data_IF_542155051168
#
_entry.id   IF_542155051168
#
_cell.length_a   1.000
_cell.length_b   1.000
_cell.length_c   1.000
_cell.angle_alpha   90.00
_cell.angle_beta   90.00
_cell.angle_gamma   90.00
#
_symmetry.space_group_name_H-M   'P 1'
#
loop_
_entity.id
_entity.type
_entity.pdbx_description
1 polymer ?
#
# COMPACT_ATOMS: atom_id res chain seq x y z
N UNK A 1 41.55 -20.53 2.43
CA UNK A 1 41.08 -20.68 3.61
C UNK A 1 39.26 -20.92 2.88
N UNK A 2 39.36 -22.30 3.48
CA UNK A 2 37.55 -22.84 3.77
C UNK A 2 37.16 -22.17 4.74
N UNK A 3 35.72 -21.71 4.54
CA UNK A 3 35.37 -21.05 5.52
C UNK A 3 33.62 -21.76 5.65
N UNK A 4 33.86 -22.60 6.77
CA UNK A 4 32.73 -22.90 7.33
C UNK A 4 31.77 -24.01 6.29
N UNK A 5 31.84 -25.08 6.62
CA UNK A 5 31.57 -26.66 6.42
C UNK A 5 31.17 -26.48 7.87
N UNK A 6 30.16 -26.11 8.79
CA UNK A 6 29.17 -25.96 9.69
C UNK A 6 28.37 -25.51 10.41
N UNK A 7 27.28 -26.16 9.69
CA UNK A 7 26.44 -26.50 10.31
C UNK A 7 25.34 -27.80 9.69
N UNK A 8 25.02 -28.93 10.39
CA UNK A 8 23.89 -29.31 10.21
C UNK A 8 22.46 -28.92 9.87
N UNK A 9 22.33 -27.66 9.22
CA UNK A 9 21.29 -27.06 9.74
C UNK A 9 20.52 -26.82 7.99
N UNK A 10 18.93 -27.59 8.17
CA UNK A 10 18.64 -27.69 6.72
C UNK A 10 17.76 -26.46 7.40
N UNK A 11 17.22 -25.85 5.67
CA UNK A 11 16.60 -24.79 5.22
C UNK A 11 15.77 -25.54 4.25
N UNK A 12 14.31 -24.35 4.72
CA UNK A 12 13.38 -23.91 3.67
C UNK A 12 11.98 -23.49 3.64
N UNK A 13 10.92 -23.18 2.72
CA UNK A 13 10.53 -22.46 2.65
C UNK A 13 9.13 -22.75 2.68
N UNK A 14 8.11 -21.88 3.23
CA UNK A 14 6.48 -22.27 3.14
C UNK A 14 6.19 -22.12 1.99
N UNK A 15 5.62 -23.31 0.82
CA UNK A 15 5.27 -23.52 -0.38
C UNK A 15 4.07 -22.38 -0.42
N UNK A 16 3.81 -21.91 0.26
CA UNK A 16 2.21 -21.07 0.14
C UNK A 16 2.51 -19.61 0.58
N UNK A 17 3.48 -19.27 1.53
CA UNK A 17 3.56 -17.76 2.07
C UNK A 17 5.20 -17.68 2.05
N UNK A 18 6.41 -18.39 1.81
CA UNK A 18 7.23 -17.91 1.12
C UNK A 18 8.33 -17.67 2.54
N UNK A 19 7.68 -18.21 3.72
CA UNK A 19 8.31 -17.82 5.08
C UNK A 19 9.57 -19.10 5.04
N UNK A 20 10.84 -18.99 5.28
CA UNK A 20 11.87 -18.87 5.91
C UNK A 20 12.01 -20.06 6.91
N UNK A 21 12.09 -20.97 7.11
CA UNK A 21 12.66 -22.11 8.25
C UNK A 21 13.87 -22.26 8.22
N UNK A 22 14.62 -23.03 9.51
CA UNK A 22 15.91 -23.39 9.77
C UNK A 22 15.39 -24.64 10.95
N UNK A 23 16.16 -25.68 10.59
CA UNK A 23 15.96 -26.94 11.44
C UNK A 23 17.59 -27.91 11.51
N UNK A 24 17.60 -28.70 12.59
CA UNK A 24 18.78 -29.82 12.14
C UNK A 24 18.57 -30.69 11.41
N UNK A 25 19.41 -31.08 11.10
CA UNK A 25 19.66 -32.21 9.80
C UNK A 25 19.40 -33.66 10.35
N UNK A 26 19.84 -33.51 11.90
CA UNK A 26 19.45 -34.88 12.39
C UNK A 26 18.33 -35.69 12.76
N UNK A 27 17.60 -34.52 13.12
CA UNK A 27 15.78 -34.89 13.24
C UNK A 27 15.56 -35.27 11.98
N UNK A 28 15.88 -35.49 10.90
CA UNK A 28 15.61 -35.99 9.56
C UNK A 28 16.17 -37.05 8.50
N UNK A 29 17.11 -37.12 9.46
CA UNK A 29 17.79 -38.47 9.05
C UNK A 29 16.99 -39.81 8.91
N UNK A 30 16.47 -40.13 10.04
CA UNK A 30 15.79 -41.31 10.48
C UNK A 30 14.50 -41.14 9.97
N UNK A 31 13.49 -40.11 10.10
CA UNK A 31 12.09 -40.07 9.90
C UNK A 31 11.25 -40.48 8.73
N UNK A 32 10.91 -41.58 8.86
CA UNK A 32 10.09 -42.31 7.55
C UNK A 32 8.48 -42.31 9.02
N UNK A 33 7.26 -42.11 8.16
CA UNK A 33 7.30 -40.89 6.67
C UNK A 33 7.86 -39.84 6.62
N UNK A 34 7.99 -38.74 5.83
CA UNK A 34 8.77 -38.21 5.47
C UNK A 34 8.01 -36.80 7.15
N UNK A 35 8.74 -36.15 7.61
CA UNK A 35 8.18 -34.93 8.72
C UNK A 35 7.27 -33.97 7.89
N UNK A 36 6.08 -33.80 8.99
CA UNK A 36 5.21 -32.56 8.47
C UNK A 36 5.76 -31.50 9.16
N UNK A 37 5.27 -30.40 8.62
CA UNK A 37 5.67 -28.90 9.59
C UNK A 37 4.51 -28.21 8.89
N UNK A 38 3.64 -27.89 10.40
CA UNK A 38 2.76 -26.51 10.00
C UNK A 38 3.24 -25.11 9.79
N UNK A 39 2.78 -24.46 8.90
CA UNK A 39 3.27 -22.75 8.69
C UNK A 39 2.69 -22.54 9.91
N UNK A 40 3.15 -21.51 10.83
CA UNK A 40 3.16 -20.53 11.62
C UNK A 40 2.00 -19.07 10.79
N UNK A 41 2.93 -18.81 9.56
CA UNK A 41 2.28 -17.99 8.88
C UNK A 41 0.87 -17.93 8.42
N UNK A 42 1.11 -18.94 7.69
CA UNK A 42 -0.58 -19.65 6.90
C UNK A 42 -1.46 -20.22 7.46
N UNK A 43 -0.79 -21.37 8.46
CA UNK A 43 -1.41 -22.60 8.81
C UNK A 43 -1.64 -23.73 7.99
N UNK A 44 -1.30 -23.10 6.70
CA UNK A 44 -1.12 -24.76 6.29
C UNK A 44 0.16 -25.71 6.62
N UNK A 45 -0.30 -26.94 6.55
CA UNK A 45 0.97 -28.36 6.38
C UNK A 45 1.66 -28.74 5.33
N UNK A 46 2.83 -28.36 5.54
CA UNK A 46 3.73 -28.70 4.24
C UNK A 46 5.10 -29.91 4.66
N UNK A 47 5.31 -30.91 3.96
CA UNK A 47 6.20 -32.01 4.46
C UNK A 47 7.65 -31.48 3.26
N UNK A 48 8.92 -31.80 4.10
CA UNK A 48 10.05 -31.78 3.30
C UNK A 48 10.17 -32.82 2.42
N UNK A 49 10.46 -32.20 1.20
CA UNK A 49 11.79 -33.49 0.14
C UNK A 49 12.61 -33.39 0.58
N UNK A 50 13.78 -34.79 -0.20
CA UNK A 50 15.16 -34.72 0.42
C UNK A 50 16.03 -34.17 -0.86
N UNK A 51 15.24 -33.60 -1.62
CA UNK A 51 15.69 -32.93 -2.70
C UNK A 51 15.91 -31.45 -2.62
N UNK A 52 17.21 -30.75 -3.15
CA UNK A 52 16.97 -29.65 -2.75
C UNK A 52 17.45 -29.22 -4.33
N UNK A 53 16.35 -27.98 -4.14
CA UNK A 53 16.57 -26.97 -5.05
C UNK A 53 17.60 -26.21 -5.75
N UNK A 54 17.37 -25.20 -6.74
CA UNK A 54 18.47 -24.87 -7.80
C UNK A 54 19.02 -23.85 -6.55
N UNK A 55 18.62 -23.05 -5.23
CA UNK A 55 19.47 -22.55 -4.18
C UNK A 55 19.88 -22.88 -3.27
N UNK A 56 19.96 -24.36 -3.61
CA UNK A 56 20.37 -25.05 -2.19
C UNK A 56 19.78 -24.91 -0.90
N UNK A 57 18.51 -24.73 -0.72
CA UNK A 57 17.41 -25.48 0.00
C UNK A 57 16.73 -26.61 -0.31
N UNK A 58 16.11 -26.77 1.05
CA UNK A 58 15.23 -28.60 1.14
C UNK A 58 13.73 -28.12 0.47
N UNK A 59 13.58 -28.57 -1.30
CA UNK A 59 12.27 -28.52 -1.17
C UNK A 59 10.74 -28.81 -1.19
N UNK A 60 10.02 -28.32 -0.57
CA UNK A 60 8.47 -28.34 0.50
C UNK A 60 7.46 -28.93 -0.40
N UNK A 61 6.95 -30.00 -0.83
CA UNK A 61 5.39 -30.02 -1.06
C UNK A 61 4.54 -30.33 -0.16
N UNK A 62 3.56 -29.02 -0.68
CA UNK A 62 1.75 -29.46 0.35
C UNK A 62 1.66 -30.49 -0.31
N UNK A 63 1.12 -31.07 1.13
CA UNK A 63 0.54 -32.49 0.84
C UNK A 63 -1.01 -31.99 0.83
N UNK A 64 -1.32 -32.32 -0.27
CA UNK A 64 -2.75 -31.80 -0.31
C UNK A 64 -3.86 -32.03 0.62
N UNK A 65 -4.20 -31.30 1.67
CA UNK A 65 -5.09 -31.55 2.73
C UNK A 65 -6.58 -31.90 1.85
N UNK A 66 -6.53 -33.50 1.88
CA UNK A 66 -7.72 -34.19 1.68
C UNK A 66 -9.52 -33.30 1.81
N UNK A 67 -9.27 -32.79 3.18
CA UNK A 67 -10.15 -31.92 3.58
C UNK A 67 -10.19 -29.91 3.05
N UNK A 68 -10.77 -29.43 2.75
CA UNK A 68 -10.39 -27.81 2.66
C UNK A 68 -11.48 -27.45 3.79
N UNK A 69 -11.64 -26.42 4.35
CA UNK A 69 -12.33 -25.87 5.10
C UNK A 69 -13.42 -24.87 4.39
N UNK A 70 -14.27 -24.82 4.52
CA UNK A 70 -15.50 -23.60 3.90
C UNK A 70 -15.10 -22.19 4.38
N UNK A 71 -14.89 -21.72 3.35
CA UNK A 71 -14.68 -20.28 3.71
C UNK A 71 -15.63 -19.24 4.46
N UNK A 72 -16.69 -19.67 4.32
CA UNK A 72 -18.22 -19.09 4.66
C UNK A 72 -18.71 -19.07 6.22
N UNK A 73 -19.30 -20.67 6.24
CA UNK A 73 -18.94 -21.53 7.29
C UNK A 73 -18.56 -22.56 7.90
N UNK A 74 -17.01 -22.29 7.66
CA UNK A 74 -15.77 -22.90 8.39
C UNK A 74 -16.11 -24.56 8.47
N UNK A 75 -17.10 -24.79 7.58
CA UNK A 75 -17.18 -26.30 8.01
C UNK A 75 -16.08 -27.23 7.05
N UNK A 76 -15.76 -28.49 7.15
CA UNK A 76 -14.36 -29.47 6.75
C UNK A 76 -15.48 -29.71 5.36
N UNK A 77 -14.48 -30.00 4.35
CA UNK A 77 -15.08 -30.44 3.28
C UNK A 77 -14.29 -31.33 2.32
N UNK A 78 -14.38 -32.33 1.77
CA UNK A 78 -13.20 -33.28 1.04
C UNK A 78 -12.33 -32.47 0.08
N UNK A 79 -11.68 -31.62 -0.38
CA UNK A 79 -10.92 -30.80 -1.22
C UNK A 79 -11.40 -30.95 -2.81
N UNK A 80 -12.09 -31.67 -3.15
CA UNK A 80 -12.94 -32.05 -4.54
C UNK A 80 -14.42 -31.79 -4.46
N UNK A 81 -14.56 -31.43 -3.39
CA UNK A 81 -16.26 -30.79 -3.39
C UNK A 81 -15.99 -29.61 -4.23
N UNK A 82 -17.08 -29.49 -4.86
CA UNK A 82 -17.37 -28.08 -5.64
C UNK A 82 -18.50 -27.35 -4.93
N UNK A 83 -19.14 -27.88 -3.93
CA UNK A 83 -19.80 -27.31 -3.27
C UNK A 83 -19.98 -27.73 -1.92
N UNK A 84 -20.15 -26.63 -0.52
CA UNK A 84 -20.37 -26.89 0.31
C UNK A 84 -21.12 -27.59 1.17
N UNK A 85 -21.61 -29.36 1.42
CA UNK A 85 -22.68 -29.64 1.48
C UNK A 85 -23.11 -28.84 3.29
N UNK A 86 -22.53 -28.45 4.18
CA UNK A 86 -23.20 -27.69 4.92
C UNK A 86 -23.94 -25.94 4.43
N UNK A 87 -23.22 -25.29 3.75
CA UNK A 87 -23.78 -23.90 3.69
C UNK A 87 -24.53 -23.64 1.92
N UNK A 88 -24.45 -24.60 1.07
CA UNK A 88 -25.01 -24.69 -0.53
C UNK A 88 -23.88 -24.21 -1.27
N UNK A 89 -22.47 -23.38 -0.79
CA UNK A 89 -22.00 -22.53 -1.30
C UNK A 89 -20.96 -23.16 -2.47
N UNK A 90 -20.69 -22.89 -3.66
CA UNK A 90 -19.87 -22.90 -4.67
C UNK A 90 -18.44 -22.42 -4.52
N UNK A 91 -17.11 -23.31 -3.77
CA UNK A 91 -15.88 -22.18 -3.46
C UNK A 91 -15.30 -22.03 -4.87
N UNK A 92 -15.39 -22.22 -5.68
CA UNK A 92 -14.51 -21.44 -6.54
C UNK A 92 -15.44 -20.45 -7.04
N UNK A 93 -16.85 -19.75 -7.24
CA UNK A 93 -17.57 -18.64 -7.60
C UNK A 93 -17.57 -17.78 -6.25
N UNK A 94 -17.57 -18.38 -5.27
CA UNK A 94 -17.30 -17.72 -3.75
C UNK A 94 -15.38 -16.91 -3.98
N UNK A 95 -14.58 -17.74 -4.11
CA UNK A 95 -13.24 -17.48 -4.12
C UNK A 95 -13.41 -16.11 -5.51
N UNK A 96 -13.31 -16.55 -6.09
CA UNK A 96 -13.26 -15.44 -7.61
C UNK A 96 -14.11 -14.24 -6.98
N UNK A 97 -15.36 -14.66 -6.37
CA UNK A 97 -16.37 -12.92 -5.91
C UNK A 97 -15.25 -12.40 -4.77
N UNK A 98 -14.64 -13.06 -3.20
CA UNK A 98 -13.96 -12.64 -2.73
C UNK A 98 -12.80 -11.81 -3.39
N UNK A 99 -12.04 -12.45 -4.20
CA UNK A 99 -10.60 -11.81 -5.03
C UNK A 99 -11.64 -10.62 -5.81
N UNK A 100 -12.59 -10.45 -6.04
CA UNK A 100 -13.52 -9.43 -6.84
C UNK A 100 -13.60 -8.37 -5.82
N UNK A 101 -13.90 -8.37 -4.46
CA UNK A 101 -14.00 -7.73 -3.60
C UNK A 101 -12.76 -7.12 -2.51
N UNK A 102 -12.28 -7.66 -2.91
CA UNK A 102 -10.85 -7.04 -2.02
C UNK A 102 -10.19 -6.35 -2.52
N UNK A 103 -10.30 -6.33 -3.85
CA UNK A 103 -9.96 -5.15 -4.86
C UNK A 103 -10.63 -5.02 -6.18
N UNK A 104 -11.78 -4.71 -6.41
CA UNK A 104 -12.17 -4.54 -8.09
C UNK A 104 -10.89 -3.75 -9.19
N UNK A 105 -10.13 -2.98 -8.46
CA UNK A 105 -9.03 -2.51 -8.98
C UNK A 105 -7.90 -3.48 -9.23
N UNK A 106 -7.69 -4.75 -8.30
CA UNK A 106 -6.45 -5.45 -8.25
C UNK A 106 -6.99 -6.75 -9.88
N UNK A 107 -8.20 -6.75 -9.63
CA UNK A 107 -8.85 -7.75 -10.53
C UNK A 107 -8.58 -7.59 -12.04
N UNK A 108 -8.59 -6.07 -12.79
CA UNK A 108 -8.82 -5.46 -14.04
C UNK A 108 -7.44 -5.10 -14.19
N UNK A 109 -6.39 -4.97 -13.37
CA UNK A 109 -4.81 -4.77 -13.84
C UNK A 109 -4.31 -6.54 -14.18
N UNK A 110 -4.91 -7.53 -13.31
CA UNK A 110 -4.38 -8.84 -13.47
C UNK A 110 -4.99 -9.60 -14.82
N UNK A 111 -5.89 -8.63 -14.76
CA UNK A 111 -6.75 -9.10 -16.20
C UNK A 111 -5.65 -8.46 -17.43
N UNK A 112 -5.07 -7.34 -17.52
CA UNK A 112 -5.06 -7.22 -18.70
C UNK A 112 -3.17 -7.55 -18.34
N UNK A 113 -2.83 -8.10 -17.51
CA UNK A 113 -1.36 -9.01 -17.04
C UNK A 113 -1.85 -10.05 -17.70
N UNK A 114 -2.68 -11.41 -18.02
CA UNK A 114 -2.87 -12.07 -18.32
C UNK A 114 -3.04 -11.96 -19.99
N UNK A 115 -3.77 -10.96 -20.85
CA UNK A 115 -3.42 -10.56 -21.66
C UNK A 115 -2.24 -10.18 -22.05
N UNK A 116 -1.22 -9.62 -21.46
CA UNK A 116 0.51 -9.15 -21.77
C UNK A 116 1.09 -10.12 -22.09
N UNK A 117 0.92 -11.89 -20.74
CA UNK A 117 1.54 -12.52 -21.26
C UNK A 117 1.36 -13.57 -22.18
N UNK A 118 -0.17 -13.49 -22.69
CA UNK A 118 -0.87 -14.52 -24.03
C UNK A 118 -0.24 -14.18 -25.16
N UNK A 119 -0.07 -12.34 -25.11
CA UNK A 119 0.83 -12.19 -26.04
C UNK A 119 1.73 -10.77 -25.77
N UNK A 120 2.88 -11.34 -25.59
CA UNK A 120 3.74 -10.42 -25.28
C UNK A 120 4.49 -9.54 -26.15
N UNK A 121 4.62 -10.11 -27.67
CA UNK A 121 5.37 -9.16 -28.22
C UNK A 121 4.27 -7.69 -28.67
N UNK A 122 3.30 -7.83 -28.37
CA UNK A 122 2.01 -6.73 -28.50
C UNK A 122 2.54 -5.60 -27.42
N UNK A 123 2.99 -4.21 -27.96
CA UNK A 123 3.10 -3.21 -27.12
C UNK A 123 1.92 -2.58 -26.80
N UNK A 124 0.75 -2.75 -27.55
CA UNK A 124 -0.84 -2.08 -26.90
C UNK A 124 -0.49 -2.58 -25.42
N UNK A 125 -0.35 -3.88 -25.49
CA UNK A 125 -0.94 -4.71 -24.33
C UNK A 125 -0.51 -4.21 -23.29
N UNK A 126 0.83 -3.87 -23.24
CA UNK A 126 1.57 -3.44 -22.10
C UNK A 126 1.19 -1.82 -22.20
N UNK A 127 1.03 -0.80 -23.50
CA UNK A 127 1.07 0.34 -23.02
C UNK A 127 -0.70 0.58 -22.11
N UNK A 128 -1.80 -0.54 -22.46
CA UNK A 128 -2.91 -0.54 -21.66
C UNK A 128 -2.55 -0.96 -20.64
N UNK A 129 -1.94 -1.83 -20.16
CA UNK A 129 -1.62 -2.36 -18.70
C UNK A 129 -0.65 -1.63 -17.85
N UNK A 130 0.50 -0.71 -18.07
CA UNK A 130 0.73 0.77 -17.45
C UNK A 130 0.01 1.72 -17.72
N UNK A 131 -0.73 2.02 -18.08
CA UNK A 131 -1.57 3.24 -18.12
C UNK A 131 -2.46 3.15 -16.99
N UNK A 132 -3.52 1.66 -16.71
CA UNK A 132 -4.02 1.34 -16.13
C UNK A 132 -3.63 1.19 -14.87
N UNK A 133 -2.51 0.45 -14.43
CA UNK A 133 -1.46 0.20 -13.29
C UNK A 133 -1.42 2.54 -13.22
N UNK A 134 -0.92 3.04 -13.38
CA UNK A 134 -0.63 4.49 -13.59
C UNK A 134 -1.78 5.25 -12.66
N UNK A 135 -2.81 4.93 -13.66
CA UNK A 135 -4.44 5.59 -12.95
C UNK A 135 -4.65 5.14 -12.03
N UNK A 136 -4.81 3.80 -11.64
CA UNK A 136 -4.68 3.14 -10.03
C UNK A 136 -3.74 3.39 -9.01
N UNK A 137 -2.27 3.90 -9.47
CA UNK A 137 -2.06 4.17 -8.25
C UNK A 137 -0.97 2.93 -7.91
N UNK A 138 -1.19 1.90 -9.13
CA UNK A 138 -0.40 0.56 -8.69
C UNK A 138 1.05 0.11 -9.64
N UNK A 139 1.84 1.47 -10.16
CA UNK A 139 3.18 1.23 -11.01
C UNK A 139 4.08 0.53 -9.92
N UNK A 140 4.04 0.26 -9.04
CA UNK A 140 5.16 -0.49 -8.12
C UNK A 140 4.26 -1.94 -8.14
N UNK A 141 3.27 -2.27 -8.40
CA UNK A 141 2.81 -3.86 -9.02
C UNK A 141 2.63 -4.11 -10.40
N UNK A 142 2.87 -3.04 -11.37
CA UNK A 142 3.27 -3.19 -12.69
C UNK A 142 5.03 -3.52 -12.71
N UNK A 143 6.15 -2.87 -11.74
CA UNK A 143 7.20 -3.26 -11.93
C UNK A 143 7.59 -4.37 -11.04
N UNK A 144 7.19 -4.88 -10.07
CA UNK A 144 7.48 -5.89 -9.80
C UNK A 144 7.36 -7.29 -10.88
N UNK A 145 5.88 -7.44 -11.31
CA UNK A 145 5.36 -8.09 -12.45
C UNK A 145 6.87 -7.98 -13.66
N UNK A 146 6.99 -6.82 -13.78
CA UNK A 146 7.94 -7.25 -15.35
C UNK A 146 9.65 -7.33 -14.56
N UNK A 147 9.64 -7.26 -13.28
CA UNK A 147 10.92 -7.67 -12.60
C UNK A 147 10.99 -9.21 -12.50
N UNK A 148 10.15 -9.79 -11.95
CA UNK A 148 9.88 -10.80 -11.81
C UNK A 148 10.29 -11.91 -13.60
N UNK A 149 9.64 -11.39 -14.28
CA UNK A 149 9.08 -11.76 -15.63
C UNK A 149 10.86 -11.38 -16.11
N UNK A 150 11.46 -10.55 -16.10
CA UNK A 150 12.89 -10.12 -15.78
C UNK A 150 13.66 -11.86 -15.52
N UNK A 151 13.55 -12.15 -14.27
CA UNK A 151 14.18 -13.44 -13.62
C UNK A 151 14.31 -14.78 -13.93
N UNK A 152 12.94 -14.31 -14.46
CA UNK A 152 12.14 -16.27 -15.02
C UNK A 152 12.41 -16.29 -16.47
N UNK A 153 12.29 -15.40 -17.41
CA UNK A 153 13.01 -15.14 -19.07
C UNK A 153 14.39 -15.00 -19.20
N UNK A 154 15.23 -14.35 -18.51
CA UNK A 154 16.09 -14.10 -18.34
C UNK A 154 16.50 -12.67 -18.71
N UNK A 155 17.64 -11.93 -19.79
CA UNK A 155 17.41 -10.54 -20.32
C UNK A 155 16.83 -10.51 -21.64
N UNK A 156 16.07 -9.88 -21.21
CA UNK A 156 14.90 -9.08 -22.33
C UNK A 156 15.38 -8.22 -22.56
N UNK A 157 14.86 -7.22 -24.08
CA UNK A 157 15.13 -5.81 -24.04
C UNK A 157 14.23 -5.02 -24.23
N UNK A 158 12.85 -6.46 -24.10
CA UNK A 158 11.32 -5.74 -24.31
C UNK A 158 10.97 -5.41 -22.19
N UNK A 159 11.64 -5.94 -21.81
CA UNK A 159 11.57 -6.10 -20.30
C UNK A 159 11.93 -4.54 -19.72
N UNK A 160 13.03 -4.47 -20.22
CA UNK A 160 14.08 -3.44 -19.70
C UNK A 160 13.30 -2.32 -20.44
N UNK A 161 12.91 -2.23 -21.39
CA UNK A 161 12.10 -0.72 -22.08
C UNK A 161 11.00 -0.51 -20.73
N UNK A 162 10.32 -1.43 -20.74
CA UNK A 162 9.17 -1.32 -19.86
C UNK A 162 9.34 -0.78 -18.34
N UNK A 163 10.70 -1.30 -17.86
CA UNK A 163 11.25 -1.26 -16.54
C UNK A 163 11.32 0.02 -16.30
N UNK A 164 12.20 0.82 -17.32
CA UNK A 164 12.65 2.15 -17.54
C UNK A 164 11.68 3.13 -17.63
N UNK A 165 10.22 2.63 -18.42
CA UNK A 165 9.07 3.46 -18.80
C UNK A 165 8.72 3.85 -17.32
N UNK A 166 8.37 2.19 -16.33
CA UNK A 166 7.62 2.54 -15.23
C UNK A 166 8.27 3.29 -14.23
N UNK A 167 10.09 3.61 -14.19
CA UNK A 167 10.37 4.14 -13.36
C UNK A 167 10.71 5.48 -13.56
N UNK A 168 10.29 6.11 -14.65
CA UNK A 168 10.40 7.45 -14.90
C UNK A 168 8.68 8.05 -14.46
N UNK A 169 8.24 6.84 -14.75
CA UNK A 169 6.42 7.37 -14.59
C UNK A 169 5.69 7.46 -12.69
N UNK A 170 6.67 6.90 -12.12
CA UNK A 170 6.85 6.48 -10.90
C UNK A 170 7.93 7.35 -10.53
N UNK A 171 8.65 8.34 -10.86
CA UNK A 171 9.43 9.41 -10.56
C UNK A 171 8.25 10.87 -10.38
N UNK A 172 7.64 10.92 -12.16
CA UNK A 172 6.52 11.60 -11.76
C UNK A 172 5.46 11.75 -11.21
N UNK A 173 4.53 10.43 -10.83
CA UNK A 173 4.16 10.70 -9.70
C UNK A 173 4.15 11.07 -8.00
N UNK A 174 5.73 10.89 -7.86
CA UNK A 174 6.13 11.83 -6.59
C UNK A 174 6.54 12.40 -6.87
N UNK A 175 7.16 13.46 -7.65
CA UNK A 175 7.32 14.45 -7.39
C UNK A 175 5.52 15.51 -8.13
N UNK A 176 4.28 15.07 -8.58
CA UNK A 176 3.47 15.38 -8.57
C UNK A 176 3.05 15.37 -7.04
N UNK A 177 2.74 14.78 -6.39
CA UNK A 177 2.75 14.39 -4.81
C UNK A 177 3.16 15.68 -4.09
N UNK A 178 4.18 15.89 -4.28
CA UNK A 178 4.78 16.62 -3.72
C UNK A 178 4.76 17.95 -3.15
N UNK A 179 4.34 17.96 -4.83
CA UNK A 179 3.88 19.40 -5.13
C UNK A 179 2.77 19.67 -4.94
N UNK A 180 1.87 19.23 -4.93
CA UNK A 180 0.52 19.61 -4.55
C UNK A 180 0.11 19.53 -2.74
N UNK A 181 1.04 18.73 -2.26
CA UNK A 181 0.92 18.93 -0.69
C UNK A 181 1.89 20.26 -0.13
N UNK A 182 2.42 20.69 -0.93
CA UNK A 182 3.50 22.14 -1.05
C UNK A 182 2.21 23.39 -1.26
N UNK A 183 1.49 23.14 -2.27
CA UNK A 183 0.83 24.32 -2.32
C UNK A 183 -0.58 24.45 -1.66
N UNK A 184 -1.13 23.00 -1.03
CA UNK A 184 -2.42 22.55 0.07
C UNK A 184 -2.03 23.59 1.61
N UNK A 185 -0.86 23.89 1.57
CA UNK A 185 0.07 24.38 2.97
C UNK A 185 -0.14 25.70 3.14
N UNK A 186 0.22 26.75 1.80
CA UNK A 186 -0.49 28.19 1.95
C UNK A 186 -1.38 28.05 1.67
N UNK A 187 -2.46 27.82 1.13
CA UNK A 187 -3.29 28.09 1.48
C UNK A 187 -4.42 28.19 2.50
N UNK A 188 -4.11 27.34 3.25
CA UNK A 188 -4.96 27.05 4.48
C UNK A 188 -4.66 28.57 5.66
N UNK A 189 -3.18 28.60 5.77
CA UNK A 189 -2.90 29.44 6.81
C UNK A 189 -2.92 30.64 6.32
N UNK A 190 -2.54 31.40 4.82
CA UNK A 190 -3.13 32.73 4.81
C UNK A 190 -4.79 33.15 4.84
N UNK A 191 -5.57 32.32 4.84
CA UNK A 191 -7.02 32.54 5.07
C UNK A 191 -7.47 32.57 6.44
N UNK A 192 -6.92 31.60 6.97
CA UNK A 192 -7.16 31.74 8.34
C UNK A 192 -6.89 32.71 9.17
N UNK A 193 -5.25 33.14 8.98
CA UNK A 193 -4.39 34.74 9.74
C UNK A 193 -5.61 35.58 9.39
N UNK A 194 -6.47 35.83 8.09
CA UNK A 194 -6.99 37.52 8.13
C UNK A 194 -8.20 37.54 8.58
N UNK A 195 -9.09 35.92 8.78
CA UNK A 195 -10.24 35.71 10.33
C UNK A 195 -9.55 36.18 11.23
N UNK A 196 -8.66 36.24 11.94
CA UNK A 196 -8.36 36.04 13.40
C UNK A 196 -7.87 37.35 13.68
N UNK A 197 -7.35 38.04 12.63
CA UNK A 197 -7.27 39.56 12.48
C UNK A 197 -8.52 40.37 12.60
N UNK A 198 -9.10 40.10 11.75
CA UNK A 198 -10.48 40.60 11.55
C UNK A 198 -11.37 40.52 13.19
N UNK A 199 -11.86 38.95 13.40
CA UNK A 199 -12.38 38.64 14.78
C UNK A 199 -11.93 39.81 15.97
N UNK A 200 -10.17 39.59 15.95
CA UNK A 200 -9.85 40.32 17.28
C UNK A 200 -10.05 42.21 16.91
N UNK A 201 -10.23 42.81 15.58
CA UNK A 201 -10.65 44.33 15.86
C UNK A 201 -12.38 44.41 15.71
N UNK A 202 -13.33 43.12 15.68
CA UNK A 202 -14.34 43.22 16.15
C UNK A 202 -14.72 43.33 17.47
N UNK A 203 -14.05 42.31 18.48
CA UNK A 203 -13.78 42.43 19.75
C UNK A 203 -13.58 43.69 20.50
N UNK A 204 -12.64 44.19 19.64
CA UNK A 204 -12.38 45.25 19.89
C UNK A 204 -13.28 46.52 20.06
N UNK A 205 -13.74 46.50 18.94
CA UNK A 205 -14.97 48.05 18.66
C UNK A 205 -15.96 47.22 19.77
N UNK A 206 -16.65 45.83 19.92
CA UNK A 206 -17.58 45.66 21.05
C UNK A 206 -17.24 46.23 22.53
N UNK A 207 -16.18 46.01 22.46
CA UNK A 207 -15.27 46.12 24.29
C UNK A 207 -15.80 47.83 24.35
N UNK A 208 -15.76 48.76 23.31
CA UNK A 208 -15.37 50.09 23.45
C UNK A 208 -17.01 50.46 22.89
N UNK A 209 -17.90 50.16 22.72
CA UNK A 209 -19.41 50.39 22.87
C UNK A 209 -19.97 50.09 23.93
N UNK A 210 -19.29 48.84 24.93
CA UNK A 210 -20.06 48.25 26.12
C UNK A 210 -19.08 49.53 27.20
N UNK A 211 -18.37 49.69 27.16
CA UNK A 211 -17.55 50.80 28.25
C UNK A 211 -18.28 52.20 27.88
N UNK A 212 -18.84 52.45 26.74
CA UNK A 212 -19.09 53.61 26.42
C UNK A 212 -20.75 53.62 27.30
N UNK A 213 -21.15 52.47 26.74
CA UNK A 213 -22.64 52.28 27.86
C UNK A 213 -22.20 52.31 29.43
N UNK A 214 -21.48 51.46 29.41
CA UNK A 214 -20.94 51.16 31.22
C UNK A 214 -19.69 52.06 31.59
N UNK A 215 -19.13 52.90 31.70
CA UNK A 215 -18.29 53.55 32.18
C UNK A 215 -17.53 52.72 33.35
N UNK A 216 -16.79 50.81 33.07
CA UNK A 216 -16.35 50.63 34.50
C UNK A 216 -14.55 51.04 34.33
N UNK A 217 -14.63 50.95 33.52
CA UNK A 217 -12.55 51.30 33.62
C UNK A 217 -12.40 52.42 32.71
N UNK A 218 -11.83 54.15 32.91
CA UNK A 218 -11.98 55.00 31.89
C UNK A 218 -10.07 54.92 31.52
N UNK A 219 -9.26 54.21 32.33
CA UNK A 219 -8.16 53.95 32.33
C UNK A 219 -7.96 52.88 30.65
N UNK A 220 -8.67 52.05 30.54
CA UNK A 220 -8.46 51.04 29.53
C UNK A 220 -8.97 51.21 28.45
N UNK A 221 -9.85 52.74 27.90
CA UNK A 221 -10.35 52.94 26.87
C UNK A 221 -9.27 53.12 26.03
N UNK A 222 -8.08 53.46 26.42
CA UNK A 222 -6.82 54.27 25.27
C UNK A 222 -5.83 52.86 25.04
N UNK A 223 -5.83 52.11 25.74
CA UNK A 223 -5.21 50.68 24.94
C UNK A 223 -6.18 49.97 24.37
N UNK A 224 -7.59 50.06 24.38
CA UNK A 224 -8.24 49.41 23.57
C UNK A 224 -8.34 49.81 22.09
N UNK A 225 -8.19 51.06 22.40
CA UNK A 225 -8.35 52.22 20.66
C UNK A 225 -7.27 51.83 20.21
N UNK A 226 -5.72 51.72 21.31
CA UNK A 226 -4.41 51.38 20.20
C UNK A 226 -4.55 50.27 19.91
N UNK A 227 -5.05 49.13 20.65
CA UNK A 227 -4.77 47.82 20.30
C UNK A 227 -6.13 47.58 18.78
N UNK A 228 -7.17 48.12 18.85
CA UNK A 228 -7.76 48.10 17.66
C UNK A 228 -7.10 48.59 16.55
N UNK A 229 -6.80 49.72 16.48
CA UNK A 229 -6.06 50.39 15.41
C UNK A 229 -4.68 50.16 14.79
N UNK A 230 -4.13 48.77 15.38
CA UNK A 230 -2.96 48.36 15.22
C UNK A 230 -3.47 47.04 14.59
N UNK A 231 -4.27 46.60 15.17
CA UNK A 231 -5.44 45.23 14.41
C UNK A 231 -5.71 45.33 13.11
N UNK A 232 -6.34 46.65 13.05
CA UNK A 232 -6.62 47.07 11.53
C UNK A 232 -5.48 47.42 10.61
N UNK A 233 -4.96 48.53 11.49
CA UNK A 233 -3.50 48.71 10.28
C UNK A 233 -2.43 47.56 9.91
N UNK A 234 -2.51 46.14 11.11
CA UNK A 234 -1.93 45.13 10.05
C UNK A 234 -3.03 44.42 9.23
N UNK A 235 -4.21 44.26 9.18
CA UNK A 235 -4.87 43.95 8.37
C UNK A 235 -5.05 44.21 7.01
N UNK A 236 -5.08 45.87 6.94
CA UNK A 236 -5.09 46.43 5.71
C UNK A 236 -3.52 46.24 5.39
N UNK A 237 -2.18 46.41 5.76
CA UNK A 237 -1.31 46.25 5.39
C UNK A 237 -1.16 44.78 4.31
N UNK A 238 -0.92 43.49 5.54
CA UNK A 238 -1.48 42.02 4.96
C UNK A 238 -2.46 42.39 3.38
N UNK A 239 -3.68 42.67 3.76
CA UNK A 239 -4.43 42.99 2.33
C UNK A 239 -3.85 43.24 1.08
N UNK A 240 -3.17 44.89 1.34
CA UNK A 240 -2.80 45.33 0.28
C UNK A 240 -1.27 44.20 -0.37
N UNK A 241 -0.80 43.72 0.30
CA UNK A 241 0.54 42.56 -0.18
C UNK A 241 -0.41 41.51 -0.73
N UNK A 242 -1.38 40.90 -0.70
CA UNK A 242 -2.36 39.99 -1.54
C UNK A 242 -2.45 40.76 -3.03
N UNK A 243 -2.98 41.94 -2.79
CA UNK A 243 -3.45 42.09 -4.18
C UNK A 243 -2.45 42.84 -4.99
N UNK A 244 -0.93 43.11 -4.67
CA UNK A 244 0.20 43.44 -5.09
C UNK A 244 0.86 41.71 -6.43
N UNK A 245 0.17 40.73 -5.68
CA UNK A 245 0.95 39.41 -6.07
C UNK A 245 -0.33 38.67 -7.34
N UNK A 246 -1.17 39.50 -7.66
CA UNK A 246 -1.86 38.87 -8.84
C UNK A 246 -1.21 39.64 -9.97
#
# INVERSE_FOLDING_TARGET
MDILNTSNEIRFRCPSCEKLYRTQADVFADAEPEPEFDCEGCQKTFALTRTLNSFGLFETKTRDSNFLTCPKCTHLMPNAAKECPSCGIFIEKFQQKMEQKESPALYEINQLWAAVLENFNNDQNHQNFLTLCQKKMALNFAFQKYDDLRKTMGYDLLCEKYLKQIEVRLEQQFIAKMRKDMTTEKTTGKAMSQWIFAGIGFVGLALLIFNKIRPTYPNLTGLVVAITLLSFGLWLFSSQKNNNTL
#
